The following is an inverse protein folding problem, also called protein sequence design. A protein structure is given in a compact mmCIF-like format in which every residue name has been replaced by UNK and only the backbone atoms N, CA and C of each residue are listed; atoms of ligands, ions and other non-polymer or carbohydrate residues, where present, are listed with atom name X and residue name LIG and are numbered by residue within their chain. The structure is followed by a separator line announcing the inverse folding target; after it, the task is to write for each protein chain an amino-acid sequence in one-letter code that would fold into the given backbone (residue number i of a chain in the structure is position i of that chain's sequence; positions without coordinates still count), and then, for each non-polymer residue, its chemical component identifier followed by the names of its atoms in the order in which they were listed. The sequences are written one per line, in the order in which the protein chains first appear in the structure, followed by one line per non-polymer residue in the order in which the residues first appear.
data_IF_670130451025
#
_entry.id   IF_670130451025
#
_cell.length_a   1.000
_cell.length_b   1.000
_cell.length_c   1.000
_cell.angle_alpha   90.00
_cell.angle_beta   90.00
_cell.angle_gamma   90.00
#
_symmetry.space_group_name_H-M   'P 1'
#
loop_
_entity.id
_entity.type
_entity.pdbx_description
1 polymer ?
#
# COMPACT_ATOMS: atom_id res chain seq x y z
N UNK A 1 -52.41 -37.81 -53.88
CA UNK A 1 -51.33 -36.90 -53.80
C UNK A 1 -50.52 -37.57 -54.77
N UNK A 2 -50.13 -36.62 -55.66
CA UNK A 2 -48.76 -36.91 -56.91
C UNK A 2 -47.91 -37.19 -56.27
N UNK A 3 -46.80 -38.24 -56.62
CA UNK A 3 -45.24 -38.24 -56.34
C UNK A 3 -44.80 -37.60 -56.10
N UNK A 4 -44.56 -36.63 -56.68
CA UNK A 4 -43.99 -35.04 -56.56
C UNK A 4 -44.15 -34.13 -56.00
N UNK A 5 -45.26 -34.18 -55.27
CA UNK A 5 -45.85 -33.59 -54.02
C UNK A 5 -45.30 -33.90 -52.74
N UNK A 6 -44.72 -35.14 -52.63
CA UNK A 6 -44.52 -35.95 -51.93
C UNK A 6 -43.19 -35.34 -51.44
N UNK A 7 -42.51 -35.65 -52.37
CA UNK A 7 -41.27 -35.29 -52.64
C UNK A 7 -41.02 -33.66 -52.53
N UNK A 8 -41.17 -32.79 -52.36
CA UNK A 8 -41.43 -31.47 -52.54
C UNK A 8 -41.84 -31.10 -50.72
N UNK A 9 -43.08 -31.65 -50.30
CA UNK A 9 -42.94 -31.77 -48.82
C UNK A 9 -42.08 -32.11 -48.22
N UNK A 10 -41.28 -33.20 -48.41
CA UNK A 10 -40.34 -33.89 -47.79
C UNK A 10 -38.79 -33.20 -47.92
N UNK A 11 -38.76 -32.02 -48.66
CA UNK A 11 -37.44 -31.48 -48.75
C UNK A 11 -37.54 -30.00 -48.28
N UNK A 12 -38.61 -29.64 -48.19
CA UNK A 12 -39.54 -28.59 -47.79
C UNK A 12 -38.96 -28.61 -46.33
N UNK A 13 -39.72 -29.87 -45.62
CA UNK A 13 -39.59 -30.41 -44.02
C UNK A 13 -38.02 -30.62 -43.47
N UNK A 14 -37.06 -30.81 -44.38
CA UNK A 14 -35.92 -30.79 -44.14
C UNK A 14 -34.82 -30.30 -44.40
N UNK A 15 -35.36 -29.14 -44.92
CA UNK A 15 -34.91 -27.51 -44.85
C UNK A 15 -35.03 -26.73 -43.85
N UNK A 16 -36.62 -27.05 -43.47
CA UNK A 16 -37.07 -25.72 -42.16
C UNK A 16 -36.12 -26.93 -40.84
N UNK A 17 -36.07 -27.84 -41.09
CA UNK A 17 -35.57 -28.64 -39.64
C UNK A 17 -33.96 -28.54 -39.57
N UNK A 18 -33.25 -28.17 -41.00
CA UNK A 18 -31.93 -27.61 -40.89
C UNK A 18 -31.71 -26.59 -40.62
N UNK A 19 -32.83 -25.78 -40.64
CA UNK A 19 -32.82 -24.08 -40.86
C UNK A 19 -33.03 -23.82 -38.79
N UNK A 20 -34.08 -25.16 -38.35
CA UNK A 20 -34.22 -24.68 -37.30
C UNK A 20 -33.13 -24.85 -36.35
N UNK A 21 -32.49 -25.81 -36.84
CA UNK A 21 -30.80 -25.99 -35.88
C UNK A 21 -29.54 -25.20 -35.87
N UNK A 22 -30.42 -24.23 -36.67
CA UNK A 22 -29.36 -22.59 -36.56
C UNK A 22 -29.51 -22.09 -36.52
N UNK A 23 -30.35 -21.81 -34.92
CA UNK A 23 -30.41 -20.28 -34.13
C UNK A 23 -29.45 -20.43 -33.50
N UNK A 24 -28.53 -19.91 -33.50
CA UNK A 24 -26.87 -19.94 -32.52
C UNK A 24 -27.89 -18.28 -31.55
N UNK A 25 -28.14 -18.36 -30.19
CA UNK A 25 -28.34 -17.16 -29.60
C UNK A 25 -27.11 -16.04 -29.70
N UNK A 26 -26.95 -15.10 -30.41
CA UNK A 26 -25.84 -14.32 -30.83
C UNK A 26 -26.21 -13.35 -29.05
N UNK A 27 -25.03 -13.39 -28.45
CA UNK A 27 -24.60 -13.48 -26.85
C UNK A 27 -25.07 -11.16 -27.36
N UNK A 28 -26.14 -10.68 -26.78
CA UNK A 28 -26.49 -9.07 -26.99
C UNK A 28 -25.36 -8.67 -26.52
N UNK A 29 -24.35 -8.20 -27.27
CA UNK A 29 -23.28 -7.33 -26.91
C UNK A 29 -23.49 -6.33 -26.14
N UNK A 30 -24.03 -6.15 -24.80
CA UNK A 30 -24.37 -4.80 -24.02
C UNK A 30 -23.13 -3.89 -23.74
N UNK A 31 -23.34 -2.97 -24.30
CA UNK A 31 -22.37 -1.87 -23.59
C UNK A 31 -22.58 -1.53 -22.75
N UNK A 32 -21.33 -1.57 -21.42
CA UNK A 32 -21.17 -1.13 -20.21
C UNK A 32 -20.81 0.13 -19.98
N UNK A 33 -20.62 0.87 -18.83
CA UNK A 33 -20.24 2.04 -18.80
C UNK A 33 -18.71 1.58 -18.51
N UNK A 34 -17.69 2.48 -18.62
CA UNK A 34 -16.29 2.67 -18.06
C UNK A 34 -16.11 2.53 -16.95
N UNK A 35 -17.18 2.56 -15.39
CA UNK A 35 -16.47 3.15 -14.62
C UNK A 35 -15.76 1.35 -13.92
N UNK A 36 -14.94 2.07 -12.93
CA UNK A 36 -14.19 0.76 -11.88
C UNK A 36 -14.39 0.73 -10.76
N UNK A 37 -14.76 0.10 -9.90
CA UNK A 37 -15.09 -0.19 -8.25
C UNK A 37 -13.48 -0.64 -7.97
N UNK A 38 -12.67 -0.07 -6.93
CA UNK A 38 -11.52 -0.51 -6.38
C UNK A 38 -12.18 -1.58 -5.42
N UNK A 39 -11.02 -2.63 -5.49
CA UNK A 39 -11.27 -4.20 -4.50
C UNK A 39 -10.28 -3.66 -3.25
N UNK A 40 -11.06 -4.46 -2.16
CA UNK A 40 -9.37 -4.26 -0.89
C UNK A 40 -8.20 -4.62 -1.38
N UNK A 41 -7.89 -5.64 -2.16
CA UNK A 41 -6.57 -5.35 -2.57
C UNK A 41 -5.63 -4.47 -3.50
N UNK A 42 -6.77 -3.17 -3.90
CA UNK A 42 -5.93 -2.24 -4.82
C UNK A 42 -6.59 -2.53 -5.89
N UNK A 43 -6.89 -3.59 -6.65
CA UNK A 43 -7.10 -4.04 -8.23
C UNK A 43 -8.74 -3.27 -8.68
N UNK A 44 -8.72 -2.98 -9.21
CA UNK A 44 -9.73 -2.72 -10.25
C UNK A 44 -10.80 -3.33 -11.11
N UNK A 45 -11.97 -3.27 -10.55
CA UNK A 45 -13.35 -4.40 -11.42
C UNK A 45 -14.08 -3.55 -12.40
N UNK A 46 -14.37 -4.16 -13.55
CA UNK A 46 -15.24 -3.29 -13.89
C UNK A 46 -16.75 -3.74 -14.24
N UNK A 47 -17.47 -3.40 -14.70
CA UNK A 47 -19.05 -3.63 -15.05
C UNK A 47 -19.03 -4.59 -15.89
N UNK A 48 -19.70 -5.64 -15.74
CA UNK A 48 -19.91 -6.73 -16.81
C UNK A 48 -21.41 -7.56 -16.95
N UNK A 49 -20.99 -8.13 -18.09
CA UNK A 49 -22.66 -8.87 -18.09
C UNK A 49 -23.83 -8.08 -19.06
N UNK A 50 -25.39 -8.87 -18.80
CA UNK A 50 -26.24 -8.20 -19.38
C UNK A 50 -26.83 -7.06 -18.76
N UNK A 51 -26.55 -7.16 -17.55
CA UNK A 51 -27.04 -6.40 -16.50
C UNK A 51 -26.14 -4.98 -16.15
N UNK A 52 -24.81 -5.46 -16.11
CA UNK A 52 -23.55 -4.12 -16.28
C UNK A 52 -23.33 -4.50 -14.65
N UNK A 53 -23.03 -5.23 -14.08
CA UNK A 53 -22.97 -5.22 -12.69
C UNK A 53 -21.07 -5.20 -12.28
N UNK A 54 -20.66 -4.86 -11.63
CA UNK A 54 -19.39 -4.90 -11.17
C UNK A 54 -19.17 -6.08 -11.00
N UNK A 55 -18.14 -6.57 -11.51
CA UNK A 55 -17.75 -8.16 -11.76
C UNK A 55 -17.26 -8.22 -9.95
N UNK A 56 -16.99 -9.69 -9.36
CA UNK A 56 -16.62 -9.67 -8.15
C UNK A 56 -15.21 -9.26 -7.80
N UNK A 57 -14.38 -8.53 -6.67
CA UNK A 57 -13.09 -9.26 -6.43
C UNK A 57 -12.50 -10.15 -6.37
N UNK A 58 -11.42 -10.18 -7.00
CA UNK A 58 -10.30 -11.34 -6.94
C UNK A 58 -10.52 -11.59 -5.26
N UNK A 59 -10.66 -13.17 -4.76
CA UNK A 59 -10.28 -13.31 -3.71
C UNK A 59 -8.60 -13.77 -3.46
N UNK A 60 -8.36 -12.85 -2.40
CA UNK A 60 -7.31 -12.84 -2.24
C UNK A 60 -6.53 -13.97 -1.66
N UNK A 61 -5.47 -14.40 -1.74
CA UNK A 61 -4.67 -15.58 -1.27
C UNK A 61 -3.95 -14.98 -0.04
N UNK A 62 -4.47 -15.46 0.98
CA UNK A 62 -3.58 -15.14 2.26
C UNK A 62 -2.82 -16.16 2.81
N UNK A 63 -1.44 -16.45 2.92
CA UNK A 63 -0.59 -17.53 3.11
C UNK A 63 -1.11 -18.45 4.21
N UNK A 64 -2.17 -18.41 4.73
CA UNK A 64 -2.51 -19.16 5.65
C UNK A 64 -4.32 -19.71 5.43
N UNK A 65 -4.59 -19.45 3.95
CA UNK A 65 -6.01 -20.35 3.55
C UNK A 65 -7.31 -19.39 4.63
N UNK A 66 -6.99 -18.24 5.25
CA UNK A 66 -8.08 -17.92 6.12
C UNK A 66 -8.87 -16.74 4.90
N UNK A 67 -9.96 -16.56 4.51
CA UNK A 67 -10.65 -15.81 3.66
C UNK A 67 -10.66 -14.66 4.57
N UNK A 68 -9.81 -13.32 4.69
CA UNK A 68 -9.88 -11.91 5.14
C UNK A 68 -11.20 -11.51 4.20
N UNK A 69 -11.94 -11.21 5.16
CA UNK A 69 -12.87 -10.24 4.65
C UNK A 69 -12.93 -8.73 5.03
N UNK A 70 -12.87 -7.75 4.01
CA UNK A 70 -12.36 -6.58 3.95
C UNK A 70 -13.44 -6.25 5.45
N UNK A 71 -12.71 -5.61 6.32
CA UNK A 71 -14.08 -4.37 7.21
C UNK A 71 -13.89 -2.77 6.17
N UNK A 72 -15.11 -2.46 7.17
CA UNK A 72 -15.38 -0.94 6.54
C UNK A 72 -14.66 0.09 7.52
N UNK A 73 -14.11 1.21 6.38
CA UNK A 73 -13.43 1.92 6.58
C UNK A 73 -13.58 3.17 8.04
N UNK A 74 -14.45 2.84 8.64
CA UNK A 74 -14.52 3.65 9.84
C UNK A 74 -13.43 3.79 10.74
N UNK A 75 -13.55 4.99 11.43
CA UNK A 75 -12.57 5.28 12.37
C UNK A 75 -13.21 5.41 13.94
N UNK A 76 -12.54 5.21 14.77
CA UNK A 76 -12.78 5.19 16.15
C UNK A 76 -11.98 6.09 16.81
N UNK A 77 -12.08 7.08 17.05
CA UNK A 77 -11.15 8.23 18.02
C UNK A 77 -11.33 8.30 18.98
N UNK A 78 -9.59 8.01 19.39
CA UNK A 78 -9.06 7.30 20.81
C UNK A 78 -8.86 9.43 21.80
N UNK A 79 -8.84 8.61 23.04
CA UNK A 79 -8.83 10.12 24.00
C UNK A 79 -7.43 10.96 23.67
N UNK A 80 -6.39 10.24 23.32
CA UNK A 80 -5.37 10.94 22.69
C UNK A 80 -5.76 12.29 21.25
N UNK A 81 -6.61 11.71 20.88
CA UNK A 81 -6.98 12.16 19.64
C UNK A 81 -6.71 11.79 18.29
N UNK A 82 -6.07 10.42 18.60
CA UNK A 82 -5.27 9.24 17.62
C UNK A 82 -6.90 8.74 16.97
N UNK A 83 -7.04 7.85 15.48
CA UNK A 83 -7.86 7.24 15.03
C UNK A 83 -7.76 5.78 14.51
N UNK A 84 -8.31 5.04 14.71
CA UNK A 84 -8.10 3.64 14.88
C UNK A 84 -9.07 3.04 13.83
N UNK A 85 -8.94 1.90 13.27
CA UNK A 85 -9.73 1.17 12.06
C UNK A 85 -10.67 0.07 13.19
N UNK A 86 -11.20 -0.75 12.16
CA UNK A 86 -11.73 -2.26 12.28
C UNK A 86 -10.43 -2.84 11.78
N UNK A 87 -10.25 -3.93 13.05
CA UNK A 87 -9.42 -4.97 12.55
C UNK A 87 -10.18 -6.98 11.92
N UNK A 88 -9.34 -7.39 11.30
CA UNK A 88 -10.04 -8.72 10.81
C UNK A 88 -9.68 -9.66 12.26
N UNK A 89 -10.47 -10.85 12.30
CA UNK A 89 -11.29 -11.02 11.58
C UNK A 89 -13.11 -10.75 11.66
N UNK A 90 -13.29 -10.31 12.95
CA UNK A 90 -14.30 -10.18 13.59
C UNK A 90 -15.09 -8.41 12.95
N UNK A 91 -13.77 -7.54 12.48
CA UNK A 91 -13.85 -6.19 12.21
C UNK A 91 -14.47 -5.26 13.30
N UNK A 92 -13.76 -5.59 15.05
CA UNK A 92 -13.85 -4.84 15.87
C UNK A 92 -12.81 -3.79 16.07
N UNK A 93 -13.37 -2.54 16.33
CA UNK A 93 -12.54 -1.48 16.60
C UNK A 93 -10.65 -1.90 17.28
N UNK A 94 -9.57 -1.71 16.52
CA UNK A 94 -8.49 -1.95 17.02
C UNK A 94 -8.54 -1.15 18.54
N UNK A 95 -7.69 -1.26 19.77
CA UNK A 95 -7.63 -1.00 21.32
C UNK A 95 -7.19 0.40 20.85
N UNK A 96 -7.24 1.00 21.60
CA UNK A 96 -6.72 2.65 21.94
C UNK A 96 -5.52 2.14 22.43
N UNK A 97 -3.79 2.39 22.04
CA UNK A 97 -3.20 2.40 22.89
C UNK A 97 -2.74 3.48 24.06
N UNK A 98 -3.01 3.22 25.02
CA UNK A 98 -2.33 4.23 26.16
C UNK A 98 -0.50 5.13 26.09
N UNK A 99 0.07 4.00 25.07
CA UNK A 99 1.64 4.31 25.18
C UNK A 99 1.73 5.00 23.30
N UNK A 100 1.00 5.15 22.48
CA UNK A 100 1.29 5.86 21.05
C UNK A 100 1.05 7.27 21.12
N UNK A 101 1.74 8.00 21.09
CA UNK A 101 1.96 9.41 20.07
C UNK A 101 1.91 9.33 19.18
N UNK A 102 1.31 9.45 17.98
CA UNK A 102 1.28 9.20 16.58
C UNK A 102 2.64 9.06 15.38
N UNK A 103 2.88 8.25 14.56
CA UNK A 103 3.58 7.10 13.96
C UNK A 103 4.86 8.38 13.09
N UNK A 104 5.97 7.73 12.56
CA UNK A 104 6.27 7.33 11.31
C UNK A 104 6.07 5.72 11.27
N UNK A 105 5.89 5.38 10.25
CA UNK A 105 5.75 3.47 9.54
C UNK A 105 6.58 2.48 9.64
N UNK A 106 5.95 1.71 9.73
CA UNK A 106 6.39 0.33 9.58
C UNK A 106 6.92 -1.01 10.47
N UNK A 107 5.91 -1.56 11.47
CA UNK A 107 6.15 -2.50 11.83
C UNK A 107 6.19 -3.95 10.60
N UNK A 108 6.85 -3.66 9.65
CA UNK A 108 7.20 -4.87 9.02
C UNK A 108 8.34 -5.37 10.23
N UNK A 109 8.33 -6.79 10.23
CA UNK A 109 9.60 -7.57 10.55
C UNK A 109 10.22 -8.38 9.95
N UNK A 110 11.36 -7.39 9.68
CA UNK A 110 11.99 -7.94 8.61
C UNK A 110 12.54 -7.25 7.56
N UNK A 111 14.05 -6.46 7.12
CA UNK A 111 14.24 -5.40 6.56
C UNK A 111 14.11 -3.95 6.44
N UNK A 112 14.73 -3.45 7.58
CA UNK A 112 14.30 -2.23 7.36
C UNK A 112 15.56 -1.98 8.82
N UNK A 113 16.88 -1.43 9.22
CA UNK A 113 17.69 -0.71 9.94
C UNK A 113 17.04 0.46 10.05
N UNK A 114 16.19 0.14 11.62
CA UNK A 114 15.97 1.46 12.14
C UNK A 114 16.85 2.13 12.39
N UNK A 115 17.02 3.23 11.56
CA UNK A 115 18.14 4.34 12.40
C UNK A 115 17.76 4.93 13.65
N UNK A 116 18.30 3.86 14.56
CA UNK A 116 18.44 4.60 16.07
C UNK A 116 18.74 6.34 15.95
N UNK A 117 17.63 7.33 16.61
CA UNK A 117 18.16 8.82 16.72
C UNK A 117 18.40 8.81 17.93
N UNK A 118 19.90 9.42 18.39
CA UNK A 118 21.29 9.63 19.71
C UNK A 118 20.93 11.08 19.83
N UNK A 119 19.99 11.25 20.63
CA UNK A 119 19.67 13.23 20.94
C UNK A 119 21.10 13.29 21.79
N UNK A 120 21.25 14.63 21.23
CA UNK A 120 22.43 15.37 22.09
C UNK A 120 21.94 16.05 23.12
N UNK A 121 22.06 15.70 24.21
CA UNK A 121 21.42 16.87 25.58
C UNK A 121 22.20 17.75 25.64
N UNK A 122 21.80 18.87 26.68
CA UNK A 122 22.86 19.58 27.03
C UNK A 122 23.91 19.69 27.49
N UNK A 123 24.27 18.26 28.15
CA UNK A 123 25.15 18.19 28.59
C UNK A 123 26.45 17.67 28.14
N UNK A 124 26.24 17.26 26.66
CA UNK A 124 27.05 16.37 25.85
C UNK A 124 27.50 17.59 24.66
N UNK A 125 26.91 19.30 24.80
CA UNK A 125 27.15 20.36 23.96
C UNK A 125 28.65 20.72 24.50
N UNK A 126 29.20 21.80 23.60
CA UNK A 126 29.98 22.26 24.10
C UNK A 126 31.78 22.09 24.41
N UNK A 127 31.95 20.38 24.36
CA UNK A 127 32.67 19.73 25.03
C UNK A 127 34.07 20.07 23.94
N UNK A 128 35.24 20.90 24.49
CA UNK A 128 36.28 20.84 23.90
C UNK A 128 36.82 20.20 23.32
N UNK A 129 37.39 19.18 24.64
CA UNK A 129 38.03 18.04 23.52
C UNK A 129 37.30 16.64 23.55
N UNK A 130 37.29 15.95 22.77
CA UNK A 130 36.86 14.50 22.57
C UNK A 130 38.25 13.79 22.27
N UNK A 131 37.69 12.50 22.29
CA UNK A 131 38.78 10.84 22.06
C UNK A 131 38.64 10.99 20.88
N UNK A 132 40.20 10.48 20.11
CA UNK A 132 40.38 10.66 19.26
C UNK A 132 39.62 8.88 18.30
N UNK A 133 39.09 8.72 18.68
CA UNK A 133 38.04 7.17 18.16
C UNK A 133 37.56 7.70 17.03
N UNK A 134 37.61 6.80 16.11
CA UNK A 134 36.73 7.02 14.73
C UNK A 134 35.66 5.97 14.66
N UNK A 135 34.50 6.25 15.27
CA UNK A 135 33.08 5.47 14.99
C UNK A 135 32.73 6.67 14.97
N UNK A 136 32.39 6.83 12.91
CA UNK A 136 31.49 7.94 12.16
C UNK A 136 30.23 8.20 12.90
N UNK A 137 29.50 9.18 13.26
CA UNK A 137 28.00 9.12 13.18
C UNK A 137 27.56 10.48 12.20
N UNK A 138 26.92 10.30 11.68
CA UNK A 138 25.76 11.83 11.09
C UNK A 138 24.88 12.41 11.91
N UNK A 139 25.57 13.44 12.20
CA UNK A 139 25.05 14.72 13.45
C UNK A 139 23.91 15.27 12.31
N UNK A 140 22.69 15.01 12.90
CA UNK A 140 21.74 16.33 12.62
C UNK A 140 21.11 17.29 12.87
N UNK A 141 21.56 18.12 11.81
CA UNK A 141 21.09 20.20 12.38
C UNK A 141 19.81 20.21 13.11
N UNK A 142 19.38 20.87 13.90
CA UNK A 142 17.91 21.30 14.04
C UNK A 142 17.48 22.61 13.16
N UNK A 143 16.12 22.78 13.47
CA UNK A 143 15.59 23.39 12.95
C UNK A 143 15.59 25.11 12.47
N UNK A 144 16.32 25.40 13.26
CA UNK A 144 17.38 26.57 13.76
C UNK A 144 18.37 26.89 12.44
N UNK A 145 18.76 26.12 11.74
CA UNK A 145 19.66 25.94 10.84
C UNK A 145 19.25 25.59 9.11
N UNK A 146 19.33 26.65 8.62
CA UNK A 146 18.17 26.77 7.14
C UNK A 146 19.76 26.33 6.44
N UNK A 147 19.40 24.90 5.86
CA UNK A 147 20.53 23.84 4.87
C UNK A 147 19.87 24.13 3.62
N UNK A 148 20.96 24.49 2.68
CA UNK A 148 20.40 24.64 1.05
C UNK A 148 20.78 23.29 0.17
N UNK A 149 21.72 22.10 1.34
CA UNK A 149 21.37 21.21 0.35
C UNK A 149 21.24 20.26 1.17
N UNK A 150 20.86 19.26 0.64
CA UNK A 150 20.40 17.63 1.38
C UNK A 150 21.99 16.95 1.50
N UNK A 151 21.81 15.87 2.86
CA UNK A 151 21.54 16.09 3.79
C UNK A 151 21.59 17.39 4.87
N UNK A 152 20.18 17.68 5.52
CA UNK A 152 21.20 18.98 6.24
C UNK A 152 21.58 18.34 7.40
N UNK A 153 23.01 17.53 7.36
CA UNK A 153 23.64 17.18 8.30
C UNK A 153 25.01 17.23 8.06
N UNK A 154 26.09 16.62 9.04
CA UNK A 154 27.21 16.37 8.63
C UNK A 154 28.37 14.95 9.17
N UNK A 155 28.88 14.86 8.76
CA UNK A 155 29.82 13.29 9.28
C UNK A 155 30.52 13.91 10.42
N UNK A 156 30.52 13.51 11.15
CA UNK A 156 31.56 13.62 12.67
C UNK A 156 32.21 12.18 13.08
N UNK A 157 33.38 12.53 13.21
CA UNK A 157 34.37 11.18 13.83
C UNK A 157 33.68 10.34 14.93
N UNK A 158 33.57 10.82 15.61
CA UNK A 158 32.55 10.08 16.78
C UNK A 158 31.04 10.77 17.47
N UNK A 159 30.42 10.61 18.16
CA UNK A 159 29.48 11.08 19.10
C UNK A 159 29.53 12.38 19.85
N UNK A 160 30.71 12.04 20.56
CA UNK A 160 31.39 13.51 20.97
C UNK A 160 31.55 14.74 20.33
N UNK A 161 31.72 14.34 18.97
CA UNK A 161 32.26 15.30 17.80
C UNK A 161 31.17 15.70 17.36
N UNK A 162 30.29 14.93 17.44
CA UNK A 162 28.71 15.25 16.44
C UNK A 162 28.07 16.35 17.98
N UNK A 163 28.19 15.80 19.23
CA UNK A 163 27.12 16.75 20.16
C UNK A 163 27.85 17.96 20.80
N UNK A 164 29.38 17.94 20.55
CA UNK A 164 29.75 18.82 21.11
C UNK A 164 29.37 20.05 20.30
N UNK A 165 28.98 20.40 18.98
CA UNK A 165 28.48 21.02 18.09
C UNK A 165 26.70 21.68 18.62
N UNK A 166 26.65 22.70 19.28
CA UNK A 166 25.20 23.58 19.39
C UNK A 166 23.99 23.10 18.52
N UNK A 167 24.38 23.31 17.34
CA UNK A 167 23.55 23.13 15.91
C UNK A 167 23.48 21.46 15.57
N UNK A 168 23.60 20.66 15.93
CA UNK A 168 23.61 19.08 16.45
C UNK A 168 22.52 19.26 17.29
N UNK A 169 21.17 18.27 16.74
CA UNK A 169 20.22 18.11 17.70
C UNK A 169 20.06 16.50 18.14
N UNK A 170 20.50 15.76 17.14
CA UNK A 170 20.75 14.09 17.10
C UNK A 170 21.26 13.66 16.29
N UNK A 171 22.19 12.44 16.23
CA UNK A 171 22.91 12.00 15.67
C UNK A 171 22.35 10.41 15.10
N UNK A 172 22.74 9.96 13.98
CA UNK A 172 22.60 8.67 13.83
C UNK A 172 23.82 6.95 13.76
N UNK A 173 23.96 6.00 14.00
CA UNK A 173 25.54 5.48 13.41
C UNK A 173 26.05 5.81 12.04
N UNK A 174 26.83 5.71 11.68
CA UNK A 174 27.59 5.90 10.78
C UNK A 174 28.02 6.93 9.61
N UNK A 175 28.45 7.16 8.76
CA UNK A 175 28.37 8.51 7.94
C UNK A 175 26.97 8.82 7.03
N UNK A 176 26.93 10.50 6.60
CA UNK A 176 25.70 11.09 6.58
C UNK A 176 25.45 10.20 5.13
N UNK A 177 24.15 10.47 4.68
CA UNK A 177 24.19 9.54 3.33
C UNK A 177 24.45 10.86 2.44
N UNK A 178 24.77 10.66 1.14
CA UNK A 178 25.42 11.05 0.02
C UNK A 178 24.28 11.70 -0.69
N UNK A 179 23.82 12.45 -1.35
CA UNK A 179 23.01 12.91 -2.50
C UNK A 179 22.52 11.97 -3.60
N UNK A 180 23.45 10.72 -3.11
CA UNK A 180 22.51 9.28 -4.40
C UNK A 180 21.54 8.77 -4.02
N UNK A 181 20.51 9.86 -4.51
CA UNK A 181 19.18 9.28 -5.71
C UNK A 181 19.58 8.28 -6.71
N UNK A 182 20.84 7.32 -6.36
CA UNK A 182 20.62 6.29 -7.36
C UNK A 182 19.78 5.44 -7.60
N UNK A 183 19.07 6.23 -8.86
CA UNK A 183 17.67 4.76 -9.26
C UNK A 183 17.96 3.87 -9.63
#
# INVERSE_FOLDING_TARGET
MKKKNILFIITLATMIFLFSACTESTPKETACTMDAMICPDGTSVGRVGPDCEFEKCPDLPVDDGTLVKGCTEEAKICPDGSAVGRIPPNCEFAPCDPRYIGPPETNNKNEGEIEEKHYCPDSSRGAEICTFDYTPVCGWFNEDIQCVKFPCAQTYGNSCGACSNEDVEYYTEGECPTDMIEE
#
